data_IF_150104483820
#
_entry.id   IF_150104483820
#
_cell.length_a   1.000
_cell.length_b   1.000
_cell.length_c   1.000
_cell.angle_alpha   90.00
_cell.angle_beta   90.00
_cell.angle_gamma   90.00
#
_symmetry.space_group_name_H-M   'P 1'
#
loop_
_entity.id
_entity.type
_entity.pdbx_description
1 polymer ?
#
# COMPACT_ATOMS: atom_id res chain seq x y z
N UNK A 1 -18.72 1.14 37.58
CA UNK A 1 -18.97 2.15 36.60
C UNK A 1 -17.71 2.27 36.40
N UNK A 2 -17.23 2.02 35.62
CA UNK A 2 -16.06 1.83 34.26
C UNK A 2 -16.49 2.07 32.66
N UNK A 3 -16.25 2.84 31.79
CA UNK A 3 -15.55 2.53 30.72
C UNK A 3 -17.20 3.64 29.68
N UNK A 4 -16.18 4.99 29.78
CA UNK A 4 -16.41 6.13 28.77
C UNK A 4 -14.83 6.79 28.79
N UNK A 5 -13.79 6.48 28.45
CA UNK A 5 -12.66 7.20 28.25
C UNK A 5 -11.63 6.55 27.52
N UNK A 6 -11.97 6.03 26.66
CA UNK A 6 -10.85 5.21 25.29
C UNK A 6 -11.47 5.93 24.36
N UNK A 7 -12.62 6.31 23.71
CA UNK A 7 -13.24 6.95 22.61
C UNK A 7 -12.36 8.27 22.41
N UNK A 8 -12.71 9.44 22.87
CA UNK A 8 -11.63 10.35 22.85
C UNK A 8 -10.62 10.91 22.67
N UNK A 9 -9.85 9.99 23.06
CA UNK A 9 -7.87 10.27 22.75
C UNK A 9 -7.77 9.62 21.77
N UNK A 10 -8.94 8.75 21.24
CA UNK A 10 -8.30 8.26 19.54
C UNK A 10 -8.96 9.04 18.71
N UNK A 11 -9.94 9.89 19.00
CA UNK A 11 -10.84 10.58 17.89
C UNK A 11 -9.70 11.68 17.77
N UNK A 12 -9.16 12.54 19.49
CA UNK A 12 -8.50 13.72 18.94
C UNK A 12 -6.89 13.47 18.45
N UNK A 13 -6.56 12.07 18.49
CA UNK A 13 -5.30 12.01 17.62
C UNK A 13 -5.27 11.87 16.02
N UNK A 14 -6.65 11.29 15.85
CA UNK A 14 -7.04 11.16 14.20
C UNK A 14 -7.24 12.37 13.86
N UNK A 15 -7.42 13.52 14.45
CA UNK A 15 -8.14 14.76 14.03
C UNK A 15 -6.55 15.95 13.79
N UNK A 16 -5.63 15.49 15.22
CA UNK A 16 -4.58 16.04 14.93
C UNK A 16 -3.96 15.68 13.74
N UNK A 17 -3.51 14.68 13.33
CA UNK A 17 -2.94 13.73 11.93
C UNK A 17 -3.28 14.44 10.95
N UNK A 18 -4.54 14.56 10.60
CA UNK A 18 -5.34 15.26 9.35
C UNK A 18 -5.10 16.93 9.16
N UNK A 19 -4.79 17.33 10.66
CA UNK A 19 -4.06 18.98 10.51
C UNK A 19 -2.95 18.68 10.14
N UNK A 20 -1.96 17.95 10.76
CA UNK A 20 -0.19 18.13 10.17
C UNK A 20 -0.27 17.40 8.42
N UNK A 21 -0.95 16.73 8.12
CA UNK A 21 -1.62 16.61 6.91
C UNK A 21 -1.84 17.41 6.36
N UNK A 22 -2.68 18.58 6.09
CA UNK A 22 -3.27 19.37 6.19
C UNK A 22 -2.02 20.68 5.75
N UNK A 23 -1.49 20.96 6.62
CA UNK A 23 -0.45 22.03 6.96
C UNK A 23 0.76 21.63 6.04
N UNK A 24 0.82 20.59 6.13
CA UNK A 24 1.69 20.09 5.38
C UNK A 24 1.96 19.90 3.87
N UNK A 25 0.61 19.73 3.44
CA UNK A 25 0.53 20.02 2.11
C UNK A 25 0.47 21.37 1.71
N UNK A 26 -0.19 21.96 2.48
CA UNK A 26 -0.38 23.88 1.94
C UNK A 26 1.46 24.49 2.38
N UNK A 27 2.21 24.01 3.36
CA UNK A 27 3.49 24.01 3.12
C UNK A 27 4.41 23.80 1.83
N UNK A 28 3.72 22.56 1.01
CA UNK A 28 4.19 21.83 0.02
C UNK A 28 3.72 23.04 -1.12
N UNK A 29 2.83 23.82 -1.04
CA UNK A 29 1.96 24.40 -2.35
C UNK A 29 2.91 25.48 -2.51
N UNK A 30 3.46 25.95 -1.90
CA UNK A 30 4.28 27.47 -1.70
C UNK A 30 5.66 27.87 -2.29
N UNK A 31 6.24 26.25 -2.60
CA UNK A 31 7.28 26.27 -3.07
C UNK A 31 7.64 26.14 -4.91
N UNK A 32 6.71 27.34 -5.78
CA UNK A 32 6.15 27.06 -6.70
C UNK A 32 7.34 28.30 -7.48
N UNK A 33 8.41 29.21 -6.99
CA UNK A 33 9.68 29.54 -7.71
C UNK A 33 10.56 29.53 -6.68
N UNK A 34 11.92 29.27 -6.92
CA UNK A 34 13.29 29.41 -6.62
C UNK A 34 13.42 30.70 -7.63
N UNK A 35 14.29 32.25 -7.05
CA UNK A 35 15.29 32.75 -8.34
C UNK A 35 13.75 33.20 -9.04
N UNK A 36 13.18 33.28 -9.01
CA UNK A 36 12.05 33.54 -10.47
C UNK A 36 11.69 32.67 -11.57
N UNK A 37 12.53 31.62 -11.28
CA UNK A 37 12.21 30.60 -12.67
C UNK A 37 11.29 29.65 -11.61
N UNK A 38 10.13 29.51 -12.54
CA UNK A 38 9.25 28.22 -12.40
C UNK A 38 9.91 26.77 -12.61
N UNK A 39 9.78 26.23 -11.29
CA UNK A 39 10.54 25.05 -11.72
C UNK A 39 9.29 23.98 -12.56
N UNK A 40 9.57 23.73 -13.48
CA UNK A 40 9.05 23.26 -14.41
C UNK A 40 9.81 21.98 -14.04
N UNK A 41 8.93 20.62 -13.42
CA UNK A 41 9.55 19.29 -13.18
C UNK A 41 9.70 18.81 -14.42
N UNK A 42 10.50 18.49 -14.69
CA UNK A 42 11.18 17.02 -15.62
C UNK A 42 9.82 16.33 -15.93
N UNK A 43 9.78 16.31 -16.91
CA UNK A 43 8.47 15.36 -17.91
C UNK A 43 8.78 13.80 -18.53
N UNK A 44 8.04 13.08 -17.21
CA UNK A 44 7.67 11.66 -17.07
C UNK A 44 6.58 12.52 -17.13
N UNK A 45 5.42 11.88 -17.79
CA UNK A 45 3.92 11.96 -18.16
C UNK A 45 3.37 11.34 -17.01
N UNK A 46 2.79 11.72 -15.61
CA UNK A 46 2.44 11.25 -14.37
C UNK A 46 0.76 10.54 -15.27
N UNK A 47 0.92 9.27 -14.75
CA UNK A 47 -0.38 8.51 -14.90
C UNK A 47 -1.50 9.43 -14.38
N UNK A 48 -2.20 9.77 -14.56
CA UNK A 48 -3.42 9.99 -14.52
C UNK A 48 -4.26 8.91 -13.63
N UNK A 49 -4.86 9.38 -12.97
CA UNK A 49 -5.66 7.69 -11.89
C UNK A 49 -6.40 6.74 -13.17
N UNK A 50 -6.73 7.77 -14.21
CA UNK A 50 -7.58 7.49 -15.13
C UNK A 50 -6.17 6.14 -16.34
N UNK A 51 -5.05 6.44 -15.78
CA UNK A 51 -3.90 5.95 -16.80
C UNK A 51 -3.51 4.40 -16.22
N UNK A 52 -4.33 4.49 -14.77
CA UNK A 52 -4.11 2.78 -13.73
C UNK A 52 -5.03 1.95 -14.72
N UNK A 53 -4.71 0.99 -15.90
CA UNK A 53 -4.77 0.06 -15.51
C UNK A 53 -5.03 -1.12 -14.96
N UNK A 54 -5.30 -2.06 -15.23
CA UNK A 54 -4.70 -3.65 -14.75
C UNK A 54 -3.31 -4.18 -15.17
N UNK A 55 -2.94 -3.65 -16.26
CA UNK A 55 -1.24 -4.07 -16.47
C UNK A 55 -0.34 -3.15 -15.73
N UNK A 56 -0.44 -2.19 -16.04
CA UNK A 56 0.03 -0.73 -15.09
C UNK A 56 0.30 -1.22 -13.65
N UNK A 57 -1.36 -1.74 -13.01
CA UNK A 57 -1.49 -2.11 -11.74
C UNK A 57 -0.61 -3.20 -11.09
N UNK A 58 -0.55 -3.89 -12.02
CA UNK A 58 0.26 -5.54 -11.86
C UNK A 58 1.79 -5.25 -11.98
N UNK A 59 2.61 -4.40 -12.65
CA UNK A 59 3.24 -4.06 -12.83
C UNK A 59 3.97 -3.48 -11.54
N UNK A 60 3.41 -2.22 -11.01
CA UNK A 60 3.30 -1.39 -9.77
C UNK A 60 3.77 -2.30 -8.85
N UNK A 61 2.29 -3.32 -8.68
CA UNK A 61 2.27 -3.96 -7.56
C UNK A 61 3.34 -5.51 -6.91
N UNK A 62 3.88 -5.92 -8.40
CA UNK A 62 4.87 -6.75 -8.73
C UNK A 62 5.86 -5.53 -8.10
N UNK A 63 6.60 -4.55 -8.06
CA UNK A 63 7.59 -4.04 -7.64
C UNK A 63 7.06 -3.77 -6.40
N UNK A 64 6.62 -3.42 -6.08
CA UNK A 64 5.87 -3.12 -4.54
C UNK A 64 6.27 -4.19 -3.39
N UNK A 65 5.93 -5.86 -4.00
CA UNK A 65 6.02 -6.93 -3.52
C UNK A 65 7.47 -7.28 -3.53
N UNK A 66 8.17 -7.06 -4.25
CA UNK A 66 9.25 -7.35 -4.92
C UNK A 66 10.48 -6.96 -3.48
N UNK A 67 10.08 -5.30 -3.21
CA UNK A 67 10.95 -4.60 -2.67
C UNK A 67 10.34 -4.63 -0.76
N UNK A 68 8.94 -4.56 -0.54
CA UNK A 68 8.68 -4.43 0.53
C UNK A 68 8.06 -5.63 1.60
N UNK A 69 7.45 -7.10 0.19
CA UNK A 69 6.68 -8.27 1.07
C UNK A 69 7.43 -8.75 2.75
N UNK A 70 8.81 -8.84 2.09
CA UNK A 70 9.53 -9.38 3.44
C UNK A 70 9.36 -8.85 5.07
N UNK A 71 9.58 -7.46 4.48
CA UNK A 71 9.63 -6.59 6.07
C UNK A 71 8.04 -6.15 6.06
N UNK A 72 7.21 -6.19 5.06
CA UNK A 72 5.85 -6.21 5.46
C UNK A 72 5.33 -7.34 6.34
N UNK A 73 5.56 -8.47 5.84
CA UNK A 73 4.49 -9.65 6.34
C UNK A 73 5.72 -10.80 7.28
N UNK A 74 6.57 -10.09 8.06
CA UNK A 74 7.46 -10.78 8.73
C UNK A 74 7.81 -12.20 8.35
N UNK A 75 9.17 -12.12 7.65
CA UNK A 75 10.03 -12.64 6.89
C UNK A 75 9.23 -13.38 5.82
N UNK A 76 7.79 -13.45 5.30
CA UNK A 76 7.17 -13.84 4.30
C UNK A 76 7.80 -13.61 2.86
N UNK A 77 8.27 -14.98 2.23
CA UNK A 77 8.86 -14.35 0.74
C UNK A 77 7.84 -14.15 -0.29
N UNK A 78 7.55 -12.99 -1.13
CA UNK A 78 6.92 -13.01 -2.43
C UNK A 78 7.26 -13.96 -3.29
N UNK A 79 6.49 -14.43 -3.64
CA UNK A 79 6.82 -15.44 -4.96
C UNK A 79 6.37 -14.83 -6.72
N UNK A 80 7.51 -14.47 -7.31
CA UNK A 80 7.67 -12.95 -8.13
C UNK A 80 6.70 -13.71 -9.12
N UNK A 81 6.15 -12.52 -10.21
CA UNK A 81 5.08 -12.64 -11.50
C UNK A 81 3.82 -13.46 -10.54
N UNK A 82 3.31 -13.25 -9.86
CA UNK A 82 2.59 -14.30 -9.03
C UNK A 82 0.97 -13.14 -8.74
N UNK A 83 1.16 -11.83 -9.05
CA UNK A 83 0.04 -10.89 -8.76
C UNK A 83 -0.60 -10.88 -10.19
N UNK A 84 -1.68 -11.54 -9.78
CA UNK A 84 -3.14 -11.00 -10.86
C UNK A 84 -4.05 -10.27 -10.47
N UNK A 85 -3.96 -9.00 -11.21
CA UNK A 85 -5.10 -7.84 -10.78
C UNK A 85 -6.36 -8.47 -11.68
N UNK A 86 -7.52 -8.72 -10.34
CA UNK A 86 -8.62 -9.42 -11.48
C UNK A 86 -9.91 -7.84 -11.15
N UNK A 87 -9.32 -6.96 -10.91
CA UNK A 87 -10.70 -5.67 -10.90
C UNK A 87 -9.77 -4.52 -10.09
N UNK A 88 -10.29 -3.68 -10.85
CA UNK A 88 -9.58 -2.32 -10.60
C UNK A 88 -10.35 -0.94 -10.52
N UNK A 89 -10.68 -0.09 -9.54
CA UNK A 89 -11.47 0.87 -9.48
C UNK A 89 -11.10 2.31 -8.88
N UNK A 90 -11.57 3.23 -8.56
CA UNK A 90 -11.30 4.44 -7.79
C UNK A 90 -12.16 3.98 -6.72
N UNK A 91 -11.28 4.43 -5.52
CA UNK A 91 -12.36 5.31 -4.21
C UNK A 91 -12.47 6.78 -4.36
N UNK A 92 -13.62 6.34 -4.43
CA UNK A 92 -14.63 8.13 -4.97
C UNK A 92 -13.84 9.09 -3.60
N UNK A 93 -13.51 8.92 -2.28
CA UNK A 93 -13.52 9.69 -1.19
C UNK A 93 -11.86 10.20 -1.41
N UNK A 94 -11.20 9.67 -1.83
CA UNK A 94 -9.58 9.26 -1.55
C UNK A 94 -9.11 10.25 -3.34
N UNK A 95 -9.83 9.27 -3.96
CA UNK A 95 -9.63 9.75 -5.65
C UNK A 95 -7.95 8.45 -5.79
N UNK A 96 -7.85 7.45 -5.02
CA UNK A 96 -6.84 6.22 -4.58
C UNK A 96 -7.14 5.29 -5.86
N UNK A 97 -6.23 4.99 -6.58
CA UNK A 97 -6.76 3.47 -7.21
C UNK A 97 -6.61 2.36 -6.27
N UNK A 98 -8.21 1.59 -6.39
CA UNK A 98 -7.93 0.73 -5.61
C UNK A 98 -8.35 -0.87 -6.24
N UNK A 99 -6.95 -1.60 -6.19
CA UNK A 99 -6.71 -3.02 -6.82
C UNK A 99 -7.41 -4.06 -5.96
N UNK A 100 -7.94 -5.37 -6.51
CA UNK A 100 -8.34 -6.88 -5.76
C UNK A 100 -7.78 -7.73 -6.46
N UNK A 101 -7.25 -8.84 -5.99
CA UNK A 101 -6.85 -10.24 -7.00
C UNK A 101 -6.27 -10.98 -6.29
N UNK A 102 -5.55 -11.70 -6.77
CA UNK A 102 -4.60 -12.91 -5.91
C UNK A 102 -2.96 -12.76 -6.36
N UNK A 103 -2.19 -13.22 -5.51
CA UNK A 103 -0.58 -13.11 -5.62
C UNK A 103 -0.48 -14.68 -4.71
N UNK A 104 1.03 -15.17 -5.27
CA UNK A 104 1.59 -16.42 -4.43
C UNK A 104 2.86 -16.05 -3.49
N UNK A 105 2.74 -16.42 -2.34
CA UNK A 105 4.29 -16.33 -1.04
C UNK A 105 4.34 -17.32 -0.34
N UNK A 106 5.82 -17.56 -0.22
CA UNK A 106 6.01 -18.50 0.50
C UNK A 106 5.99 -18.39 2.22
N UNK A 107 5.48 -18.74 3.05
CA UNK A 107 5.12 -18.78 4.45
C UNK A 107 6.58 -18.66 5.05
N UNK A 108 6.39 -18.86 6.70
CA UNK A 108 7.71 -18.30 7.31
C UNK A 108 8.68 -19.69 7.14
N UNK A 109 9.65 -19.45 7.76
CA UNK A 109 10.53 -20.58 7.73
C UNK A 109 10.68 -21.02 8.61
N UNK A 110 10.07 -22.56 8.80
CA UNK A 110 9.65 -23.45 10.17
C UNK A 110 10.75 -24.24 9.93
N UNK A 111 11.84 -24.35 11.19
CA UNK A 111 13.15 -25.18 11.63
C UNK A 111 12.27 -26.33 11.24
N UNK A 112 13.31 -27.68 9.99
CA UNK A 112 12.87 -28.83 9.71
C UNK A 112 11.47 -29.35 8.91
N UNK A 113 10.41 -28.62 9.07
CA UNK A 113 9.93 -28.42 7.84
C UNK A 113 9.73 -27.42 6.87
N UNK A 114 10.45 -26.66 6.73
CA UNK A 114 10.59 -25.28 5.68
C UNK A 114 9.60 -24.79 5.50
N UNK A 115 9.29 -23.95 4.35
CA UNK A 115 8.30 -22.57 3.69
C UNK A 115 6.76 -23.71 3.72
N UNK A 116 5.87 -23.19 3.80
CA UNK A 116 5.00 -23.29 3.09
C UNK A 116 4.35 -22.21 1.90
N UNK A 117 4.39 -23.03 0.87
CA UNK A 117 3.58 -22.50 -0.42
C UNK A 117 2.18 -22.30 -0.17
N UNK A 118 1.85 -21.09 0.00
CA UNK A 118 0.38 -20.33 -0.53
C UNK A 118 0.48 -19.86 -1.64
N UNK A 119 -0.56 -20.10 -2.34
CA UNK A 119 -1.22 -20.03 -4.33
C UNK A 119 -2.21 -19.54 -3.89
N UNK A 120 -2.73 -18.26 -4.84
CA UNK A 120 -3.86 -17.62 -5.34
C UNK A 120 -4.70 -17.13 -3.94
N UNK A 121 -3.63 -16.68 -3.47
CA UNK A 121 -3.96 -15.78 -1.87
C UNK A 121 -4.46 -14.21 -1.98
N UNK A 122 -6.03 -13.84 -1.54
CA UNK A 122 -6.71 -13.16 -1.88
C UNK A 122 -5.70 -11.87 -1.41
N UNK A 123 -5.80 -10.53 -2.23
CA UNK A 123 -5.17 -9.08 -1.56
C UNK A 123 -6.24 -8.13 -2.24
N UNK A 124 -6.09 -6.84 -1.25
CA UNK A 124 -6.24 -5.86 -2.12
C UNK A 124 -5.71 -4.61 -1.93
N UNK A 125 -5.39 -3.60 -2.92
CA UNK A 125 -4.50 -2.49 -2.92
C UNK A 125 -5.03 -1.37 -2.95
N UNK A 126 -4.52 -0.31 -2.14
CA UNK A 126 -5.01 1.13 -2.62
C UNK A 126 -3.35 2.11 -3.04
N UNK A 127 -3.20 2.23 -4.13
CA UNK A 127 -2.67 3.31 -4.85
C UNK A 127 -2.64 4.93 -4.85
N UNK A 128 -1.89 5.64 -4.52
CA UNK A 128 -2.12 6.72 -4.29
C UNK A 128 -0.82 7.53 -4.95
N UNK A 129 -1.59 8.51 -6.24
CA UNK A 129 -0.29 9.17 -6.65
C UNK A 129 0.11 10.02 -6.09
N UNK A 130 1.56 10.88 -6.02
CA UNK A 130 1.99 11.66 -5.49
C UNK A 130 3.11 12.45 -6.40
N UNK A 131 3.73 13.56 -5.93
CA UNK A 131 4.49 14.43 -7.15
C UNK A 131 5.60 13.60 -7.26
N UNK A 132 6.03 12.95 -5.98
CA UNK A 132 7.67 12.20 -5.82
C UNK A 132 7.20 10.56 -6.11
N UNK A 133 6.14 10.04 -6.45
CA UNK A 133 6.16 8.49 -6.30
C UNK A 133 4.58 8.21 -6.11
N UNK A 134 4.66 6.98 -5.38
CA UNK A 134 3.28 6.10 -5.17
C UNK A 134 3.66 5.70 -3.82
N UNK A 135 2.31 6.20 -2.96
CA UNK A 135 2.00 5.55 -1.96
C UNK A 135 1.14 4.26 -2.11
N UNK A 136 1.20 3.36 -1.51
CA UNK A 136 0.50 1.47 -1.73
C UNK A 136 0.60 1.31 -0.45
N UNK A 137 -0.80 1.20 -0.24
CA UNK A 137 -1.38 0.32 1.09
C UNK A 137 -1.57 -1.20 0.46
N UNK A 138 -0.87 -1.94 1.03
CA UNK A 138 -0.98 -3.45 0.08
C UNK A 138 -1.75 -4.00 1.56
N UNK A 139 -2.82 -4.69 1.16
CA UNK A 139 -3.63 -5.85 2.33
C UNK A 139 -3.69 -7.58 1.68
N UNK A 140 -3.08 -8.23 2.34
CA UNK A 140 -3.40 -9.63 1.88
C UNK A 140 -4.13 -10.43 2.63
N UNK A 141 -4.66 -11.42 2.89
CA UNK A 141 -5.00 -13.02 3.20
C UNK A 141 -4.00 -13.58 4.00
N UNK A 142 -3.57 -13.24 5.08
CA UNK A 142 -3.06 -14.54 5.84
C UNK A 142 -3.90 -15.93 6.00
N UNK A 143 -2.63 -16.79 5.53
CA UNK A 143 -2.71 -17.89 5.72
C UNK A 143 -2.07 -18.88 6.46
N UNK A 144 -2.55 -19.58 7.37
CA UNK A 144 -2.00 -20.82 8.37
C UNK A 144 -0.69 -21.28 7.81
N UNK A 145 0.20 -20.64 8.24
CA UNK A 145 1.48 -21.43 7.45
C UNK A 145 1.74 -23.15 8.71
N UNK A 146 0.68 -23.44 9.37
CA UNK A 146 0.74 -24.39 10.31
C UNK A 146 -0.76 -24.58 10.59
N UNK A 147 -0.90 -26.57 11.05
CA UNK A 147 -2.22 -26.32 11.56
C UNK A 147 -2.94 -25.56 12.79
N UNK A 148 -4.15 -25.35 12.95
CA UNK A 148 -4.34 -24.63 14.21
C UNK A 148 -4.35 -22.82 14.05
N UNK A 149 -3.82 -22.24 13.62
CA UNK A 149 -4.01 -20.85 12.92
C UNK A 149 -5.09 -20.71 12.45
N UNK A 150 -5.64 -19.36 12.36
CA UNK A 150 -6.98 -18.70 11.55
C UNK A 150 -6.16 -17.35 11.22
N UNK A 151 -6.83 -17.42 9.90
CA UNK A 151 -7.09 -16.52 8.70
C UNK A 151 -7.43 -15.09 8.91
N UNK A 152 -6.42 -14.23 8.99
CA UNK A 152 -6.78 -12.94 9.13
C UNK A 152 -6.02 -11.74 7.75
N UNK A 153 -6.45 -10.89 7.97
CA UNK A 153 -6.27 -9.84 6.67
C UNK A 153 -5.16 -9.24 7.84
N UNK A 154 -3.85 -8.84 6.92
CA UNK A 154 -2.42 -8.44 7.44
C UNK A 154 -2.69 -7.17 6.05
N UNK A 155 -2.14 -5.68 6.93
CA UNK A 155 -2.06 -3.96 5.95
C UNK A 155 -0.72 -3.88 6.28
N UNK A 156 -0.23 -3.33 5.37
CA UNK A 156 1.57 -2.61 5.05
C UNK A 156 1.18 -1.60 4.15
N UNK A 157 2.03 -0.15 4.58
CA UNK A 157 1.83 0.73 3.58
C UNK A 157 3.31 0.97 3.53
N UNK A 158 3.83 1.68 2.18
CA UNK A 158 4.84 2.33 2.00
C UNK A 158 5.20 3.03 0.98
N UNK A 159 5.78 3.61 0.64
CA UNK A 159 6.06 4.96 -0.75
C UNK A 159 7.22 4.46 -1.63
N UNK A 160 6.92 4.03 -2.46
CA UNK A 160 7.75 3.79 -3.25
C UNK A 160 8.34 5.54 -4.71
N UNK A 161 9.38 5.66 -4.25
CA UNK A 161 9.61 6.55 -5.59
C UNK A 161 9.42 6.17 -6.75
N UNK A 162 9.51 6.79 -7.77
CA UNK A 162 9.89 6.99 -8.96
C UNK A 162 11.41 6.65 -9.66
#
# INVERSE_FOLDING_TARGET
MKRVFICVSLLLAMLTASAQETEARARFASVTSLNGQSLTAPQGVFPSVDQIDMAFATMILEEYCKRFYTTCFKDRLYIQNSIMVNSIGEDPKTGNVICYGTHSYYGKDIPIVGRKSHVNVAYGASIAIGLQGLSIAFSKWYEPDYKGGQGHWESCTNFMPY
#
